data_IF_389698905064
#
_entry.id   IF_389698905064
#
_cell.length_a   1.000
_cell.length_b   1.000
_cell.length_c   1.000
_cell.angle_alpha   90.00
_cell.angle_beta   90.00
_cell.angle_gamma   90.00
#
_symmetry.space_group_name_H-M   'P 1'
#
loop_
_entity.id
_entity.type
_entity.pdbx_description
1 polymer ?
#
# COMPACT_ATOMS: atom_id res chain seq x y z
N UNK A 1 3.78 -5.15 -16.42
CA UNK A 1 3.84 -6.01 -14.71
C UNK A 1 4.95 -4.62 -13.94
N UNK A 2 4.53 -4.30 -12.76
CA UNK A 2 5.98 -3.47 -11.81
C UNK A 2 6.56 -4.27 -11.44
N UNK A 3 6.34 -5.80 -11.10
CA UNK A 3 6.93 -6.81 -10.24
C UNK A 3 8.43 -7.39 -11.77
N UNK A 4 8.49 -7.15 -12.48
CA UNK A 4 9.42 -7.40 -13.54
C UNK A 4 10.72 -7.11 -12.85
N UNK A 5 11.30 -7.67 -13.63
CA UNK A 5 13.58 -7.46 -12.68
C UNK A 5 13.34 -5.83 -13.81
N UNK A 6 12.98 -5.51 -14.53
CA UNK A 6 12.82 -4.45 -15.49
C UNK A 6 12.52 -3.32 -14.59
N UNK A 7 11.43 -3.68 -13.96
CA UNK A 7 10.69 -2.18 -13.61
C UNK A 7 11.20 -2.22 -12.24
N UNK A 8 11.61 -3.16 -11.43
CA UNK A 8 12.34 -3.34 -10.38
C UNK A 8 13.51 -2.31 -10.87
N UNK A 9 14.84 -2.80 -11.42
CA UNK A 9 15.74 -1.86 -12.17
C UNK A 9 15.41 -0.84 -12.20
N UNK A 10 14.78 0.22 -13.48
CA UNK A 10 13.90 1.52 -13.42
C UNK A 10 14.07 1.85 -12.14
N UNK A 11 12.97 1.37 -11.25
CA UNK A 11 12.57 2.33 -9.87
C UNK A 11 13.42 2.31 -8.74
N UNK A 12 14.73 1.11 -8.98
CA UNK A 12 15.79 1.90 -8.67
C UNK A 12 16.99 2.75 -8.70
N UNK A 13 17.04 2.92 -9.86
CA UNK A 13 17.56 4.29 -10.55
C UNK A 13 16.69 5.56 -10.47
N UNK A 14 15.39 5.18 -9.90
CA UNK A 14 14.55 6.43 -9.63
C UNK A 14 14.54 6.83 -8.35
N UNK A 15 15.14 5.93 -6.85
CA UNK A 15 15.16 6.15 -5.72
C UNK A 15 16.39 6.05 -5.32
N UNK A 16 17.86 5.98 -6.52
CA UNK A 16 19.17 6.35 -6.11
C UNK A 16 19.61 7.87 -6.53
N UNK A 17 18.95 8.71 -6.25
CA UNK A 17 19.50 10.22 -6.50
C UNK A 17 20.42 10.86 -6.48
N UNK A 18 21.52 9.99 -5.91
CA UNK A 18 22.93 10.07 -5.88
C UNK A 18 23.82 9.56 -6.96
N UNK A 19 23.33 8.48 -7.65
CA UNK A 19 23.57 7.29 -8.74
C UNK A 19 24.74 6.63 -7.99
N UNK A 20 24.90 6.35 -6.70
CA UNK A 20 25.90 5.69 -5.75
C UNK A 20 25.70 3.81 -6.01
N UNK A 21 24.32 3.53 -6.81
CA UNK A 21 24.09 2.12 -6.83
C UNK A 21 23.76 2.06 -4.98
N UNK A 22 23.02 2.25 -4.26
CA UNK A 22 22.66 1.96 -3.37
C UNK A 22 21.65 3.23 -2.68
N UNK A 23 20.52 2.33 -2.50
CA UNK A 23 19.12 3.54 -1.84
C UNK A 23 19.58 3.59 -0.58
N UNK A 24 20.25 4.46 -0.10
CA UNK A 24 20.78 5.03 1.45
C UNK A 24 19.44 5.68 2.05
N UNK A 25 19.36 5.92 3.45
CA UNK A 25 18.33 6.71 4.66
C UNK A 25 18.57 8.39 3.81
N UNK A 26 19.34 8.94 3.29
CA UNK A 26 18.82 9.97 2.98
C UNK A 26 18.24 10.39 1.47
N UNK A 27 18.46 9.21 0.82
CA UNK A 27 17.27 8.67 -0.41
C UNK A 27 16.07 8.62 0.22
N UNK A 28 15.77 7.64 1.01
CA UNK A 28 14.60 7.41 1.32
C UNK A 28 14.02 8.59 2.15
N UNK A 29 14.52 9.21 2.73
CA UNK A 29 14.17 10.64 3.46
C UNK A 29 13.67 12.10 2.55
N UNK A 30 14.64 11.93 1.40
CA UNK A 30 14.04 13.06 0.53
C UNK A 30 12.55 12.50 -0.33
N UNK A 31 12.63 11.25 -0.93
CA UNK A 31 11.07 11.01 -0.93
C UNK A 31 10.29 10.92 0.15
N UNK A 32 10.44 11.00 1.38
CA UNK A 32 9.34 10.37 2.36
C UNK A 32 8.87 12.06 2.89
N UNK A 33 9.93 13.20 2.99
CA UNK A 33 9.15 14.42 3.04
C UNK A 33 8.57 14.75 2.32
N UNK A 34 8.90 14.80 0.64
CA UNK A 34 7.48 14.83 -0.44
C UNK A 34 6.34 14.30 0.37
N UNK A 35 6.58 12.77 0.53
CA UNK A 35 5.15 12.43 0.75
C UNK A 35 4.46 12.57 1.96
N UNK A 36 5.35 12.68 2.95
CA UNK A 36 4.33 13.27 4.06
C UNK A 36 3.66 14.83 3.92
N UNK A 37 4.29 16.04 3.21
CA UNK A 37 3.51 16.99 2.57
C UNK A 37 2.23 16.66 1.93
N UNK A 38 2.13 15.77 1.07
CA UNK A 38 1.31 14.96 0.59
C UNK A 38 0.06 14.58 1.65
N UNK A 39 0.29 13.95 2.49
CA UNK A 39 -0.18 13.39 3.04
C UNK A 39 -0.75 14.51 4.27
N UNK A 40 -0.41 15.45 4.78
CA UNK A 40 -0.54 16.40 5.63
C UNK A 40 -1.64 17.31 4.59
N UNK A 41 -1.40 17.30 3.44
CA UNK A 41 -2.30 18.13 2.42
C UNK A 41 -3.51 17.34 2.22
N UNK A 42 -4.03 15.94 2.43
CA UNK A 42 -4.78 15.73 2.56
C UNK A 42 -5.46 15.41 3.96
N UNK A 43 -4.96 16.01 5.13
CA UNK A 43 -5.66 15.35 6.04
C UNK A 43 -5.33 14.17 6.85
N UNK A 44 -4.22 13.16 6.02
CA UNK A 44 -4.07 12.18 6.84
C UNK A 44 -2.83 12.31 7.62
N UNK A 45 -2.39 11.50 8.87
CA UNK A 45 -1.75 11.23 9.61
C UNK A 45 -0.39 10.39 9.30
N UNK A 46 0.79 10.90 9.45
CA UNK A 46 1.94 9.69 8.54
C UNK A 46 2.97 9.13 10.00
N UNK A 47 3.15 7.84 9.83
CA UNK A 47 3.66 7.36 11.05
C UNK A 47 5.32 7.96 10.71
N UNK A 48 6.24 7.99 12.27
CA UNK A 48 7.50 8.77 11.91
C UNK A 48 8.38 7.87 10.61
N UNK A 49 9.17 8.86 10.26
CA UNK A 49 10.48 7.67 9.44
C UNK A 49 11.08 7.00 9.94
N UNK A 50 11.71 6.75 11.36
CA UNK A 50 12.51 5.82 11.92
C UNK A 50 11.62 4.37 12.37
N UNK A 51 10.16 4.49 12.34
CA UNK A 51 9.31 3.35 12.23
C UNK A 51 9.07 2.91 10.70
N UNK A 52 8.87 3.67 9.64
CA UNK A 52 8.92 3.10 8.49
C UNK A 52 10.22 2.83 8.26
N UNK A 53 11.20 3.18 8.27
CA UNK A 53 12.69 2.36 8.36
C UNK A 53 12.80 1.33 8.31
N UNK A 54 12.39 0.77 9.62
CA UNK A 54 12.44 -0.19 10.52
C UNK A 54 11.73 -1.20 9.71
N UNK A 55 10.61 -0.90 9.38
CA UNK A 55 9.87 -1.42 8.51
C UNK A 55 10.34 -1.95 7.43
N UNK A 56 11.10 -1.30 6.55
CA UNK A 56 11.92 -1.74 5.29
C UNK A 56 12.41 -2.66 5.60
N UNK A 57 13.72 -2.01 6.87
CA UNK A 57 14.57 -3.13 6.71
C UNK A 57 13.92 -4.87 7.18
N UNK A 58 13.07 -5.11 8.18
CA UNK A 58 12.67 -5.87 8.45
C UNK A 58 12.13 -6.48 6.92
N UNK A 59 11.26 -5.85 5.85
CA UNK A 59 10.47 -6.56 5.03
C UNK A 59 11.82 -7.06 4.00
N UNK A 60 13.11 -6.14 3.51
CA UNK A 60 14.16 -6.46 2.45
C UNK A 60 15.13 -7.38 3.45
N UNK A 61 15.33 -7.09 4.62
CA UNK A 61 16.22 -7.85 5.67
C UNK A 61 17.83 -7.63 5.01
N UNK A 62 18.15 -6.34 4.83
CA UNK A 62 19.81 -6.12 3.92
C UNK A 62 20.54 -6.57 5.04
N UNK A 63 22.16 -7.00 4.18
CA UNK A 63 22.92 -6.85 4.65
C UNK A 63 23.44 -5.77 5.48
N UNK A 64 23.45 -4.82 5.11
CA UNK A 64 23.46 -3.73 5.84
C UNK A 64 22.43 -2.79 6.17
N UNK A 65 22.16 -2.08 7.55
CA UNK A 65 20.84 -1.86 8.02
C UNK A 65 20.48 -0.12 7.28
N UNK A 66 19.29 0.00 6.32
CA UNK A 66 19.33 1.60 5.88
C UNK A 66 19.95 1.26 4.62
N UNK A 67 20.56 0.68 3.92
CA UNK A 67 21.18 0.23 3.06
C UNK A 67 20.65 -0.78 1.80
N UNK A 68 20.25 -0.38 0.34
CA UNK A 68 19.60 -0.99 0.18
C UNK A 68 20.15 -1.23 -0.83
N UNK A 69 20.65 -2.50 -1.92
CA UNK A 69 21.66 -2.63 -2.84
C UNK A 69 20.82 -2.69 -3.93
N UNK A 70 20.95 -2.94 -5.51
CA UNK A 70 20.15 -3.21 -6.57
C UNK A 70 19.56 -4.88 -6.21
N UNK A 71 20.23 -5.90 -6.07
CA UNK A 71 20.52 -7.20 -5.93
C UNK A 71 19.60 -7.37 -4.86
N UNK A 72 19.23 -6.91 -3.58
CA UNK A 72 18.66 -6.97 -2.07
C UNK A 72 16.98 -6.72 -2.73
N UNK A 73 16.89 -6.01 -3.44
CA UNK A 73 15.70 -5.51 -4.08
C UNK A 73 14.88 -6.12 -5.07
N UNK A 74 16.06 -6.84 -5.67
CA UNK A 74 15.57 -8.04 -6.67
C UNK A 74 15.39 -9.55 -5.94
N UNK A 75 16.09 -9.56 -4.81
CA UNK A 75 15.61 -10.99 -4.04
C UNK A 75 14.44 -10.74 -3.39
N UNK A 76 13.88 -9.56 -2.74
CA UNK A 76 13.06 -9.57 -2.12
C UNK A 76 11.63 -9.24 -2.72
N UNK A 77 10.64 -10.16 -2.42
CA UNK A 77 9.29 -10.23 -3.53
C UNK A 77 8.53 -9.07 -3.28
N UNK A 78 9.04 -8.47 -2.12
CA UNK A 78 8.40 -7.43 -1.10
C UNK A 78 9.24 -6.25 -1.35
N UNK A 79 9.87 -5.99 -2.49
CA UNK A 79 10.83 -4.94 -2.80
C UNK A 79 9.90 -3.78 -3.08
N UNK A 80 8.85 -4.20 -4.24
CA UNK A 80 7.93 -3.38 -4.70
C UNK A 80 6.81 -2.61 -3.91
N UNK A 81 6.73 -3.22 -2.92
CA UNK A 81 5.75 -2.74 -1.73
C UNK A 81 6.70 -1.41 -1.51
N UNK A 82 7.57 -1.83 -0.93
CA UNK A 82 8.54 -0.53 -0.31
C UNK A 82 8.90 0.61 -1.14
N UNK A 83 9.18 0.37 -2.55
CA UNK A 83 8.92 0.97 -3.50
C UNK A 83 7.76 1.82 -3.94
N UNK A 84 6.43 0.91 -4.28
CA UNK A 84 5.17 1.66 -3.94
C UNK A 84 4.73 2.81 -2.96
N UNK A 85 5.01 2.36 -1.97
CA UNK A 85 5.05 2.93 -0.64
C UNK A 85 5.56 4.16 -0.66
N UNK A 86 7.05 4.70 -1.68
CA UNK A 86 7.67 5.62 -1.30
C UNK A 86 7.47 6.33 -2.71
N UNK A 87 6.91 6.12 -3.71
CA UNK A 87 7.02 6.78 -4.37
C UNK A 87 4.94 7.16 -5.38
N UNK A 88 4.27 6.78 -4.18
CA UNK A 88 3.23 6.66 -4.48
C UNK A 88 1.72 6.84 -2.97
N UNK A 89 1.96 8.36 -2.80
CA UNK A 89 0.73 8.66 -1.22
C UNK A 89 -0.08 7.45 -1.09
N UNK A 90 -0.85 7.61 -2.45
CA UNK A 90 -2.55 6.21 -2.61
C UNK A 90 -1.70 5.33 -1.87
N UNK A 91 -1.10 4.42 -2.68
CA UNK A 91 -0.35 3.22 -2.48
C UNK A 91 0.16 3.05 -0.61
N UNK A 92 0.77 4.20 -0.44
CA UNK A 92 1.33 4.51 0.90
C UNK A 92 0.06 4.38 2.12
N UNK A 93 -0.89 4.45 2.09
CA UNK A 93 -2.05 4.76 3.15
C UNK A 93 -2.83 3.55 2.66
N UNK A 94 -3.26 3.20 1.75
CA UNK A 94 -3.69 1.66 1.79
C UNK A 94 -2.84 0.16 2.40
N UNK A 95 -1.35 1.07 2.25
CA UNK A 95 -0.24 -0.15 3.15
C UNK A 95 -0.65 0.16 4.45
N UNK A 96 -0.68 1.77 4.82
CA UNK A 96 -0.52 1.96 6.42
C UNK A 96 -1.80 1.26 7.56
N UNK A 97 -2.84 1.34 6.44
CA UNK A 97 -4.09 0.83 6.78
C UNK A 97 -4.34 -0.55 7.28
N UNK A 98 -3.45 -1.34 5.77
CA UNK A 98 -3.28 -2.91 6.16
C UNK A 98 -2.08 -2.89 7.09
N UNK A 99 -1.19 -2.44 7.31
CA UNK A 99 -0.61 -2.35 8.47
C UNK A 99 -0.85 -2.12 10.15
N UNK A 100 -2.03 -1.09 10.09
CA UNK A 100 -2.49 -1.36 11.42
C UNK A 100 -3.26 -1.96 11.88
N UNK A 101 -3.91 -2.85 10.06
CA UNK A 101 -5.24 -3.94 10.23
C UNK A 101 -4.43 -5.13 10.97
N UNK A 102 -3.04 -5.47 10.38
CA UNK A 102 -2.33 -6.73 10.98
C UNK A 102 -1.94 -6.75 12.18
N UNK A 103 -2.06 -5.33 13.11
CA UNK A 103 -1.62 -4.89 14.08
C UNK A 103 -2.67 -4.97 15.23
N UNK A 104 -3.62 -5.18 14.81
CA UNK A 104 -5.07 -5.40 15.64
C UNK A 104 -5.62 -6.71 15.19
N UNK A 105 -4.41 -7.47 14.60
CA UNK A 105 -4.96 -8.74 14.76
C UNK A 105 -6.68 -9.12 13.94
N UNK A 106 -6.52 -8.41 12.83
CA UNK A 106 -7.54 -8.45 11.73
C UNK A 106 -6.66 -9.17 10.39
N UNK A 107 -7.48 -10.00 10.14
CA UNK A 107 -6.60 -10.59 9.49
C UNK A 107 -6.67 -9.93 7.60
N UNK A 108 -6.43 -9.08 7.27
CA UNK A 108 -5.74 -8.46 6.54
C UNK A 108 -4.98 -8.92 5.42
N UNK A 109 -5.29 -10.04 4.67
CA UNK A 109 -4.63 -10.65 3.68
C UNK A 109 -4.36 -9.41 2.86
N UNK A 110 -2.88 -9.22 2.43
CA UNK A 110 -2.87 -8.21 1.42
C UNK A 110 -3.53 -8.93 0.06
N UNK A 111 -4.54 -8.75 0.17
CA UNK A 111 -5.63 -8.94 -1.60
C UNK A 111 -4.92 -8.16 -1.88
N UNK A 112 -3.93 -8.77 -3.08
CA UNK A 112 -3.72 -8.21 -4.63
C UNK A 112 -5.19 -7.34 -5.06
N UNK A 113 -5.73 -6.90 -4.45
CA UNK A 113 -6.76 -6.06 -5.19
C UNK A 113 -7.02 -5.20 -6.06
N UNK A 114 -6.25 -6.00 -7.38
CA UNK A 114 -6.72 -5.27 -8.56
C UNK A 114 -7.84 -4.14 -8.08
N UNK A 115 -7.65 -3.24 -8.81
CA UNK A 115 -8.72 -1.67 -8.56
C UNK A 115 -9.67 -2.18 -8.69
N UNK A 116 -10.45 -3.36 -9.52
CA UNK A 116 -11.83 -3.91 -10.08
C UNK A 116 -12.08 -4.53 -9.08
N UNK A 117 -11.59 -5.35 -8.02
CA UNK A 117 -11.59 -5.55 -6.64
C UNK A 117 -12.12 -5.03 -5.69
N UNK A 118 -11.77 -3.69 -5.40
CA UNK A 118 -12.48 -2.59 -4.64
C UNK A 118 -13.47 -2.31 -5.16
N UNK A 119 -13.69 -1.96 -6.43
CA UNK A 119 -14.55 -1.96 -7.09
C UNK A 119 -16.23 -2.73 -6.67
N UNK A 120 -15.67 -3.67 -7.50
CA UNK A 120 -16.54 -5.33 -7.21
C UNK A 120 -16.98 -5.32 -5.29
N UNK A 121 -16.37 -5.13 -4.48
CA UNK A 121 -16.99 -4.74 -3.11
C UNK A 121 -17.51 -3.32 -2.51
N UNK A 122 -17.44 -2.56 -3.43
CA UNK A 122 -17.83 -1.08 -3.01
C UNK A 122 -19.33 -1.17 -4.05
N UNK A 123 -19.32 -1.88 -4.94
CA UNK A 123 -20.74 -1.80 -5.83
C UNK A 123 -21.55 -3.39 -5.08
N UNK A 124 -21.15 -4.24 -4.50
CA UNK A 124 -21.65 -5.02 -3.95
C UNK A 124 -22.36 -4.54 -2.46
N UNK A 125 -21.42 -3.89 -1.88
CA UNK A 125 -21.91 -3.37 -0.22
C UNK A 125 -23.05 -2.25 -0.68
N UNK A 126 -22.92 -1.61 -1.70
CA UNK A 126 -24.10 -0.45 -2.37
C UNK A 126 -25.45 -1.28 -2.40
N UNK A 127 -25.24 -2.32 -3.45
CA UNK A 127 -26.73 -3.28 -4.30
C UNK A 127 -27.17 -3.95 -2.95
N UNK A 128 -26.47 -4.67 -1.77
CA UNK A 128 -26.84 -5.06 -0.68
C UNK A 128 -27.10 -4.02 0.09
N UNK A 129 -26.94 -3.21 0.33
CA UNK A 129 -27.79 -2.09 1.24
C UNK A 129 -29.40 -1.52 0.33
N UNK A 130 -29.36 -1.87 -0.60
CA UNK A 130 -30.65 -1.29 -1.47
C UNK A 130 -31.27 -2.63 -1.65
N UNK A 131 -30.93 -3.71 -1.47
CA UNK A 131 -32.04 -5.10 -1.38
C UNK A 131 -32.72 -4.91 0.03
N UNK A 132 -31.88 -4.47 1.10
CA UNK A 132 -32.61 -4.83 2.49
C UNK A 132 -34.21 -3.87 2.52
N UNK A 133 -34.46 -3.06 0.91
CA UNK A 133 -35.58 -2.16 0.85
C UNK A 133 -36.81 -2.76 0.22
N UNK A 134 -36.71 -3.93 -0.24
CA UNK A 134 -37.85 -4.85 -0.76
C UNK A 134 -38.53 -5.64 -0.45
N UNK A 135 -38.10 -6.25 0.86
CA UNK A 135 -39.12 -7.36 1.50
C UNK A 135 -40.14 -6.79 1.87
N UNK A 136 -40.85 -5.69 2.03
CA UNK A 136 -42.29 -5.68 2.43
C UNK A 136 -42.92 -4.96 1.23
N UNK A 137 -43.89 -5.94 0.75
CA UNK A 137 -45.08 -5.74 0.39
C UNK A 137 -45.47 -6.79 -0.72
N UNK A 138 -46.08 -7.77 -0.44
CA UNK A 138 -47.57 -8.05 -1.14
C UNK A 138 -47.59 -10.01 -0.54
N UNK A 139 -48.78 -9.86 0.36
CA UNK A 139 -49.28 -10.82 0.01
C UNK A 139 -51.08 -10.34 0.45
N UNK A 140 -51.63 -10.18 -0.19
CA UNK A 140 -53.08 -9.19 -0.46
C UNK A 140 -53.92 -9.80 0.47
N UNK A 141 -54.65 -9.06 1.03
CA UNK A 141 -55.93 -9.18 1.47
C UNK A 141 -56.74 -9.42 0.24
N UNK A 142 -57.76 -10.48 -0.43
CA UNK A 142 -58.86 -10.34 -0.88
C UNK A 142 -60.11 -11.22 -0.05
N UNK A 143 -61.31 -11.51 -0.53
CA UNK A 143 -62.20 -12.15 0.52
C UNK A 143 -63.14 -12.73 -0.52
N UNK A 144 -64.48 -14.07 0.92
CA UNK A 144 -65.49 -13.83 0.58
C UNK A 144 -65.53 -15.02 1.79
#
# INVERSE_FOLDING_TARGET
>A
DKQSPAAVRYWFHVLDCDGDGLVSTADMRFFYEELQERLTLMGEECVPFTELLNEFNDMISPALPSRFSSSELRRCQLSYNVISALTNVRKFIAWEGLSCAKAAGRDCALRDTSDWDLFTDREYRRLAESDEGEDQEEDEQSPM
#
